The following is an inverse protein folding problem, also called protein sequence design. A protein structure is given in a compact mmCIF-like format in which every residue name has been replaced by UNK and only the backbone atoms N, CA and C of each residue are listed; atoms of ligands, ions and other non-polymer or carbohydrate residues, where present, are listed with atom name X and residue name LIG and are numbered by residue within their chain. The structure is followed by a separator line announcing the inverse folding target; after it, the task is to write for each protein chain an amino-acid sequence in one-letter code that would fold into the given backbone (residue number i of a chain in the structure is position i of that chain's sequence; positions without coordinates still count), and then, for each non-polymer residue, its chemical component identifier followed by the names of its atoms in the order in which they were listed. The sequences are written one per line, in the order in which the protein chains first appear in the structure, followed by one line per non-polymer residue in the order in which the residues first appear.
data_IF_347108936581
#
_entry.id   IF_347108936581
#
_cell.length_a   1.000
_cell.length_b   1.000
_cell.length_c   1.000
_cell.angle_alpha   90.00
_cell.angle_beta   90.00
_cell.angle_gamma   90.00
#
_symmetry.space_group_name_H-M   'P 1'
#
loop_
_entity.id
_entity.type
_entity.pdbx_description
1 polymer ?
#
# COMPACT_ATOMS: atom_id res chain seq x y z
N UNK A 1 -2.03 10.87 -23.72
CA UNK A 1 -1.72 10.20 -22.31
C UNK A 1 -0.80 10.87 -22.28
N UNK A 2 -0.22 11.98 -21.33
CA UNK A 2 1.33 12.63 -20.70
C UNK A 2 1.91 11.74 -19.71
N UNK A 3 3.55 10.63 -20.51
CA UNK A 3 3.19 10.16 -19.48
C UNK A 3 5.00 11.04 -19.11
N UNK A 4 5.45 10.03 -17.92
CA UNK A 4 6.75 10.39 -17.34
C UNK A 4 7.86 10.09 -18.01
N UNK A 5 8.70 10.87 -18.51
CA UNK A 5 10.35 10.38 -19.33
C UNK A 5 11.15 9.38 -18.14
N UNK A 6 11.59 8.34 -18.28
CA UNK A 6 12.74 7.40 -17.41
C UNK A 6 13.40 8.54 -16.51
N UNK A 7 13.50 9.61 -16.75
CA UNK A 7 14.48 10.24 -15.88
C UNK A 7 13.61 10.53 -14.33
N UNK A 8 12.23 11.22 -14.83
CA UNK A 8 11.14 11.71 -14.32
C UNK A 8 10.81 10.44 -13.42
N UNK A 9 10.91 9.56 -13.85
CA UNK A 9 9.63 8.15 -13.23
C UNK A 9 11.04 7.55 -11.86
N UNK A 10 12.69 7.71 -12.33
CA UNK A 10 12.95 7.27 -11.56
C UNK A 10 13.27 8.36 -10.54
N UNK A 11 13.23 8.78 -10.22
CA UNK A 11 13.22 10.96 -9.50
C UNK A 11 11.89 10.08 -8.55
N UNK A 12 11.00 9.98 -9.26
CA UNK A 12 9.40 10.17 -8.86
C UNK A 12 9.51 8.03 -7.94
N UNK A 13 10.15 7.24 -8.24
CA UNK A 13 10.82 5.81 -7.70
C UNK A 13 11.46 6.22 -6.78
N UNK A 14 12.63 6.94 -6.21
CA UNK A 14 13.77 7.27 -5.39
C UNK A 14 13.21 7.60 -4.53
N UNK A 15 11.95 8.75 -4.79
CA UNK A 15 11.19 9.80 -3.57
C UNK A 15 10.07 9.01 -2.86
N UNK A 16 9.70 7.87 -3.71
CA UNK A 16 8.36 6.74 -3.07
C UNK A 16 9.30 5.77 -2.16
N UNK A 17 10.42 5.27 -2.46
CA UNK A 17 10.78 4.57 -1.91
C UNK A 17 11.82 5.05 -0.78
N UNK A 18 11.98 6.06 -0.67
CA UNK A 18 12.81 7.05 0.56
C UNK A 18 11.62 7.41 1.54
N UNK A 19 10.58 7.73 1.09
CA UNK A 19 9.83 8.55 2.04
C UNK A 19 7.74 7.96 2.57
N UNK A 20 8.29 7.29 1.20
CA UNK A 20 6.62 6.86 1.29
C UNK A 20 6.11 5.40 2.83
N UNK A 21 5.50 4.84 3.45
CA UNK A 21 5.13 4.40 4.18
C UNK A 21 5.46 2.80 3.96
N UNK A 22 5.41 1.68 4.64
CA UNK A 22 5.73 0.36 3.82
C UNK A 22 5.21 -0.10 3.03
N UNK A 23 3.49 0.36 3.23
CA UNK A 23 1.94 -0.55 2.36
C UNK A 23 2.51 0.20 0.85
N UNK A 24 2.90 2.00 0.84
CA UNK A 24 2.99 2.36 -0.37
C UNK A 24 4.31 1.62 -1.27
N UNK A 25 5.26 1.46 -0.53
CA UNK A 25 6.49 0.87 -0.81
C UNK A 25 6.36 -0.59 -1.45
N UNK A 26 5.66 -1.57 -0.64
CA UNK A 26 5.45 -2.45 -1.37
C UNK A 26 4.40 -2.43 -2.20
N UNK A 27 3.34 -2.03 -2.15
CA UNK A 27 2.62 -1.54 -3.68
C UNK A 27 3.08 -1.28 -5.02
N UNK A 28 4.12 0.09 -4.62
CA UNK A 28 5.21 0.25 -5.69
C UNK A 28 5.73 -0.46 -6.61
N UNK A 29 6.66 -1.92 -5.65
CA UNK A 29 7.65 -2.47 -5.97
C UNK A 29 6.36 -3.68 -6.44
N UNK A 30 5.42 -4.23 -6.22
CA UNK A 30 4.67 -5.07 -6.68
C UNK A 30 4.36 -4.76 -8.12
N UNK A 31 3.60 -3.10 -8.66
CA UNK A 31 3.32 -2.77 -9.42
C UNK A 31 4.12 -2.45 -11.04
N UNK A 32 5.09 -2.32 -10.18
CA UNK A 32 6.24 -1.49 -11.30
C UNK A 32 7.53 -2.25 -11.13
N UNK A 33 7.64 -3.05 -10.31
CA UNK A 33 9.45 -4.17 -10.11
C UNK A 33 9.31 -5.50 -9.95
N UNK A 34 8.39 -6.05 -10.17
CA UNK A 34 7.62 -7.43 -10.06
C UNK A 34 8.02 -8.08 -8.72
N UNK A 35 7.71 -7.30 -7.43
CA UNK A 35 7.58 -7.89 -6.08
C UNK A 35 6.16 -8.56 -6.01
N UNK A 36 6.28 -9.03 -5.47
CA UNK A 36 5.26 -10.74 -4.93
C UNK A 36 4.35 -9.86 -4.12
N UNK A 37 3.01 -10.03 -4.40
CA UNK A 37 1.69 -10.37 -3.57
C UNK A 37 2.01 -10.38 -2.08
N UNK A 38 2.55 -12.02 -1.60
CA UNK A 38 3.01 -11.58 -0.54
C UNK A 38 3.83 -10.31 0.38
N UNK A 39 4.84 -9.71 -0.04
CA UNK A 39 5.02 -8.55 0.42
C UNK A 39 3.97 -7.48 0.73
N UNK A 40 3.18 -7.09 -0.07
CA UNK A 40 2.21 -6.83 -0.02
C UNK A 40 1.46 -6.85 1.08
N UNK A 41 0.76 -8.11 1.16
CA UNK A 41 -0.03 -8.85 2.21
C UNK A 41 1.04 -8.59 3.42
N UNK A 42 2.10 -8.68 3.69
CA UNK A 42 3.03 -8.54 4.66
C UNK A 42 3.26 -7.15 5.21
N UNK A 43 3.12 -6.02 4.34
CA UNK A 43 2.99 -4.74 5.02
C UNK A 43 1.90 -4.43 5.56
N UNK A 44 0.39 -4.55 4.92
CA UNK A 44 -0.92 -4.82 5.33
C UNK A 44 -1.63 -5.13 6.84
N UNK A 45 -0.34 -6.75 6.96
CA UNK A 45 -1.12 -7.16 8.01
C UNK A 45 -0.85 -6.26 9.51
N UNK A 46 0.58 -5.82 9.28
CA UNK A 46 1.17 -4.34 10.35
C UNK A 46 -0.56 -3.25 10.56
N UNK A 47 -1.24 -3.24 9.93
CA UNK A 47 -2.50 -2.49 10.10
C UNK A 47 -3.68 -3.36 10.98
N UNK A 48 -3.51 -4.42 10.58
CA UNK A 48 -4.76 -5.35 10.92
C UNK A 48 -4.84 -5.67 12.93
N UNK A 49 -5.68 -5.57 13.26
CA UNK A 49 -6.69 -5.13 15.04
C UNK A 49 -6.96 -6.72 15.24
N UNK A 50 -6.35 -7.02 16.59
CA UNK A 50 -6.73 -8.39 17.11
C UNK A 50 -8.52 -8.72 16.49
N UNK A 51 -9.28 -7.53 16.37
CA UNK A 51 -10.93 -7.96 15.85
C UNK A 51 -10.97 -8.21 14.72
N UNK A 52 -9.95 -8.70 13.99
CA UNK A 52 -9.69 -8.83 12.31
C UNK A 52 -9.78 -7.88 11.45
N UNK A 53 -10.22 -7.07 11.93
CA UNK A 53 -10.43 -5.44 11.53
C UNK A 53 -9.41 -4.56 11.25
N UNK A 54 -9.52 -3.60 10.81
CA UNK A 54 -8.30 -2.73 9.85
C UNK A 54 -8.33 -1.27 10.25
N UNK A 55 -7.52 -0.53 11.13
CA UNK A 55 -6.92 0.25 11.79
C UNK A 55 -5.83 1.03 11.43
N UNK A 56 -5.17 1.88 12.58
CA UNK A 56 -3.52 2.32 12.79
C UNK A 56 -3.32 3.29 11.34
N UNK A 57 -3.96 4.17 10.99
CA UNK A 57 -3.75 4.72 10.01
C UNK A 57 -3.49 4.00 8.62
N UNK A 58 -4.04 3.29 8.21
CA UNK A 58 -3.91 2.86 6.97
C UNK A 58 -4.20 3.80 5.93
N UNK A 59 -5.74 4.10 6.29
CA UNK A 59 -5.81 5.24 5.36
C UNK A 59 -5.13 6.25 6.27
N UNK A 60 -3.63 7.20 5.50
CA UNK A 60 -3.25 8.38 6.13
C UNK A 60 -3.75 9.47 6.69
N UNK A 61 -5.45 9.54 5.69
CA UNK A 61 -6.09 10.74 6.69
C UNK A 61 -6.93 10.18 7.81
N UNK A 62 -7.31 8.62 7.99
CA UNK A 62 -8.03 8.42 8.64
C UNK A 62 -6.80 7.88 9.98
N UNK A 63 -6.35 8.60 10.96
CA UNK A 63 -5.35 8.02 12.49
C UNK A 63 -6.24 7.49 13.41
N UNK A 64 -7.26 6.95 13.13
CA UNK A 64 -7.86 5.86 14.33
C UNK A 64 -7.44 4.90 14.25
N UNK A 65 -6.97 4.43 15.35
CA UNK A 65 -6.32 2.87 16.13
C UNK A 65 -6.91 1.86 16.09
N UNK A 66 -8.30 2.19 16.54
CA UNK A 66 -9.33 0.85 16.36
C UNK A 66 -9.57 0.74 15.14
N UNK A 67 -10.18 -0.18 14.58
CA UNK A 67 -10.62 -0.81 13.52
C UNK A 67 -11.94 -0.73 12.84
N UNK A 68 -11.99 0.40 11.43
CA UNK A 68 -12.80 0.88 10.62
C UNK A 68 -13.55 0.41 9.27
N UNK A 69 -14.51 0.73 8.99
CA UNK A 69 -15.31 0.45 7.76
C UNK A 69 -14.30 1.01 6.72
N UNK A 70 -13.67 2.52 7.08
CA UNK A 70 -12.92 2.60 6.05
C UNK A 70 -11.82 2.27 5.94
N UNK A 71 -10.94 1.83 6.81
CA UNK A 71 -9.37 1.06 6.68
C UNK A 71 -9.84 -0.15 6.34
N UNK A 72 -10.67 -1.22 6.65
CA UNK A 72 -11.41 -2.30 6.26
C UNK A 72 -11.46 -2.47 5.01
N UNK A 73 -12.17 -1.28 4.13
CA UNK A 73 -12.38 -1.69 2.94
C UNK A 73 -11.19 -1.07 1.99
N UNK A 74 -10.51 0.00 2.45
CA UNK A 74 -9.04 -0.12 1.84
C UNK A 74 -7.99 -0.86 1.69
N UNK A 75 -8.59 -2.05 3.02
CA UNK A 75 -7.71 -3.09 2.94
C UNK A 75 -8.03 -3.88 2.17
N UNK A 76 -9.16 -4.40 1.89
CA UNK A 76 -9.56 -5.43 0.77
C UNK A 76 -9.35 -5.04 -0.59
N UNK A 77 -9.39 -3.52 -0.80
CA UNK A 77 -8.75 -3.12 -2.21
C UNK A 77 -7.20 -3.16 -2.50
N UNK A 78 -6.71 -3.26 -1.44
CA UNK A 78 -4.95 -3.78 -1.42
C UNK A 78 -5.28 -5.57 -2.00
N UNK A 79 -5.99 -6.17 -0.92
CA UNK A 79 -6.34 -7.60 -1.10
C UNK A 79 -6.63 -8.16 -2.40
N UNK A 80 -7.32 -7.36 -2.69
CA UNK A 80 -8.07 -7.25 -4.22
C UNK A 80 -7.54 -7.60 -5.67
N UNK A 81 -6.41 -6.18 -5.54
CA UNK A 81 -5.26 -5.69 -6.35
C UNK A 81 -4.32 -6.89 -6.56
N UNK A 82 -3.63 -7.16 -5.50
CA UNK A 82 -2.34 -8.42 -5.66
C UNK A 82 -3.29 -10.22 -5.59
N UNK A 83 -4.38 -10.17 -5.99
CA UNK A 83 -5.25 -11.33 -5.63
C UNK A 83 -5.87 -11.52 -7.17
N UNK A 84 -5.51 -10.75 -8.29
CA UNK A 84 -6.10 -10.19 -9.84
C UNK A 84 -5.48 -10.98 -10.47
N UNK A 85 -4.14 -11.01 -9.82
CA UNK A 85 -2.87 -11.89 -10.84
C UNK A 85 -2.43 -13.19 -10.69
#
# INVERSE_FOLDING_TARGET
MLMLSSAQFAKARDFLLSQAREMEKSMFLYEFEGGKPADVVAALITYQNEDHGFGRALEPDLRCEASSVLATTHALQYVSKVNSD
#
